data_IF_255585914904
#
_entry.id   IF_255585914904
#
_cell.length_a   1.000
_cell.length_b   1.000
_cell.length_c   1.000
_cell.angle_alpha   90.00
_cell.angle_beta   90.00
_cell.angle_gamma   90.00
#
_symmetry.space_group_name_H-M   'P 1'
#
loop_
_entity.id
_entity.type
_entity.pdbx_description
1 polymer ?
#
# COMPACT_ATOMS: atom_id res chain seq x y z
N UNK A 1 67.54 29.66 -1.44
CA UNK A 1 66.71 28.30 -2.56
C UNK A 1 65.73 27.90 -1.20
N UNK A 2 64.47 28.73 -1.08
CA UNK A 2 63.61 28.32 -0.28
C UNK A 2 62.50 27.42 -1.54
N UNK A 3 62.30 26.35 -1.03
CA UNK A 3 60.90 25.54 -1.24
C UNK A 3 59.83 25.66 -1.09
N UNK A 4 58.50 26.28 -2.02
CA UNK A 4 57.73 26.90 -1.86
C UNK A 4 56.86 25.31 -2.02
N UNK A 5 56.11 24.45 -0.89
CA UNK A 5 55.02 23.89 -0.62
C UNK A 5 54.06 23.77 -1.53
N UNK A 6 53.69 23.73 -2.63
CA UNK A 6 52.24 23.90 -2.93
C UNK A 6 51.18 23.10 -2.23
N UNK A 7 50.28 23.30 -1.71
CA UNK A 7 48.88 22.48 -0.83
C UNK A 7 47.48 22.81 -1.89
N UNK A 8 47.46 21.48 -2.32
CA UNK A 8 46.50 21.05 -3.02
C UNK A 8 45.01 20.86 -2.04
N UNK A 9 44.33 22.10 -2.35
CA UNK A 9 43.10 22.18 -2.29
C UNK A 9 42.56 21.10 -2.11
N UNK A 10 41.83 19.98 -2.22
CA UNK A 10 40.74 19.28 -2.63
C UNK A 10 39.60 19.83 -2.07
N UNK A 11 38.70 20.62 -3.16
CA UNK A 11 37.68 20.82 -3.33
C UNK A 11 36.50 19.72 -3.41
N UNK A 12 35.86 19.33 -2.52
CA UNK A 12 35.10 18.49 -1.82
C UNK A 12 33.58 19.24 -2.50
N UNK A 13 33.18 18.50 -3.95
CA UNK A 13 31.95 19.04 -4.49
C UNK A 13 31.34 18.37 -3.23
N UNK A 14 30.32 19.26 -2.53
CA UNK A 14 29.19 19.01 -1.94
C UNK A 14 28.01 18.99 -3.06
N UNK A 15 27.92 17.51 -3.45
CA UNK A 15 26.41 17.52 -4.18
C UNK A 15 25.31 18.00 -3.00
N UNK A 16 24.69 18.74 -3.81
CA UNK A 16 23.48 19.51 -3.05
C UNK A 16 22.35 18.50 -3.52
N UNK A 17 22.28 17.66 -2.09
CA UNK A 17 20.96 16.57 -1.95
C UNK A 17 19.45 18.15 -2.41
N UNK A 18 18.84 17.58 -3.23
CA UNK A 18 17.79 18.36 -3.68
C UNK A 18 16.96 17.87 -1.82
N UNK A 19 16.73 18.55 -1.33
CA UNK A 19 15.39 18.72 -0.45
C UNK A 19 14.07 18.67 -1.82
N UNK A 20 13.55 17.62 -1.57
CA UNK A 20 11.68 17.14 -2.20
C UNK A 20 11.33 17.68 -1.00
N UNK A 21 10.77 19.03 -1.31
CA UNK A 21 9.32 19.29 -0.22
C UNK A 21 8.15 18.45 -0.47
N UNK A 22 8.12 17.36 0.34
CA UNK A 22 6.57 15.89 0.28
C UNK A 22 5.90 17.32 0.40
N UNK A 23 5.68 18.60 0.97
CA UNK A 23 4.20 19.35 0.95
C UNK A 23 3.87 20.00 0.20
N UNK A 24 3.76 19.44 -1.45
CA UNK A 24 3.59 20.09 -2.59
C UNK A 24 2.04 21.20 -2.58
N UNK A 25 0.98 20.98 -1.95
CA UNK A 25 0.20 21.91 -1.37
C UNK A 25 -0.98 21.70 -2.91
N UNK A 26 -0.23 21.00 -3.94
CA UNK A 26 -0.76 21.03 -5.54
C UNK A 26 -2.16 20.15 -5.54
N UNK A 27 -2.96 19.72 -4.52
CA UNK A 27 -3.94 19.37 -3.90
C UNK A 27 -5.27 20.71 -3.43
N UNK A 28 -4.27 21.23 -3.17
CA UNK A 28 -5.48 22.28 -2.05
C UNK A 28 -6.94 23.05 -2.72
N UNK A 29 -6.84 23.18 -4.14
CA UNK A 29 -7.98 23.61 -4.83
C UNK A 29 -8.64 22.28 -5.21
N UNK A 30 -8.96 21.11 -5.01
CA UNK A 30 -10.27 20.67 -5.18
C UNK A 30 -9.86 19.58 -5.78
N UNK A 31 -8.83 19.54 -6.73
CA UNK A 31 -7.94 18.50 -7.71
C UNK A 31 -6.86 17.40 -7.03
N UNK A 32 -6.29 16.30 -7.74
CA UNK A 32 -5.38 15.31 -7.36
C UNK A 32 -5.20 15.04 -8.92
N UNK A 33 -4.27 14.20 -8.92
CA UNK A 33 -3.82 13.22 -10.03
C UNK A 33 -3.01 11.95 -9.92
N UNK A 34 -3.82 11.24 -11.18
CA UNK A 34 -3.77 9.74 -11.65
C UNK A 34 -2.56 9.67 -11.84
N UNK A 35 -1.95 8.20 -11.71
CA UNK A 35 -0.27 7.64 -12.18
C UNK A 35 -0.17 8.19 -13.41
N UNK A 36 -0.94 8.42 -14.73
CA UNK A 36 -0.74 9.14 -15.61
C UNK A 36 -0.46 10.52 -15.82
N UNK A 37 -0.45 11.05 -14.42
CA UNK A 37 -0.52 12.46 -14.80
C UNK A 37 -1.39 13.48 -14.94
N UNK A 38 -2.77 12.65 -15.08
CA UNK A 38 -3.85 13.72 -15.24
C UNK A 38 -4.61 14.12 -14.34
N UNK A 39 -5.19 15.35 -14.10
CA UNK A 39 -5.31 16.09 -13.14
C UNK A 39 -7.27 15.80 -12.65
N UNK A 40 -8.04 15.45 -12.06
CA UNK A 40 -9.50 15.03 -11.97
C UNK A 40 -9.68 15.97 -10.14
N UNK A 41 -11.20 15.82 -10.09
CA UNK A 41 -11.49 16.62 -9.51
C UNK A 41 -11.62 15.60 -7.77
N UNK A 42 -11.09 15.74 -6.78
CA UNK A 42 -11.27 14.64 -5.94
C UNK A 42 -12.13 14.41 -5.70
N UNK A 43 -13.41 14.67 -6.11
CA UNK A 43 -14.55 13.59 -5.76
C UNK A 43 -14.94 12.50 -6.98
N UNK A 44 -14.22 12.61 -8.00
CA UNK A 44 -14.20 11.45 -9.00
C UNK A 44 -13.84 10.29 -8.38
N UNK A 45 -14.89 9.24 -9.24
CA UNK A 45 -14.88 7.81 -8.39
C UNK A 45 -13.27 6.90 -8.69
N UNK A 46 -12.05 7.63 -9.18
CA UNK A 46 -10.98 6.83 -8.69
C UNK A 46 -10.42 7.03 -7.44
N UNK A 47 -10.76 8.73 -7.10
CA UNK A 47 -10.10 9.08 -5.95
C UNK A 47 -11.05 8.19 -4.57
N UNK A 48 -12.11 8.36 -4.72
CA UNK A 48 -13.08 7.23 -3.90
C UNK A 48 -12.63 6.50 -3.73
N UNK A 49 -12.73 5.22 -4.74
CA UNK A 49 -12.11 4.06 -4.47
C UNK A 49 -10.78 3.56 -4.23
N UNK A 50 -9.88 4.66 -4.20
CA UNK A 50 -8.38 4.36 -3.76
C UNK A 50 -8.62 5.42 -2.22
N UNK A 51 -9.37 5.93 -1.56
CA UNK A 51 -9.30 6.83 -0.66
C UNK A 51 -10.01 4.97 0.34
N UNK A 52 -11.21 4.71 -0.43
CA UNK A 52 -11.57 3.11 0.71
C UNK A 52 -10.61 2.01 0.33
N UNK A 53 -10.03 1.91 -0.42
CA UNK A 53 -8.63 0.92 -0.35
C UNK A 53 -7.99 1.20 0.18
N UNK A 54 -7.49 2.81 0.46
CA UNK A 54 -6.54 2.84 1.83
C UNK A 54 -7.10 3.16 3.35
N UNK A 55 -7.99 3.30 3.36
CA UNK A 55 -9.52 3.05 4.60
C UNK A 55 -9.28 1.58 4.92
N UNK A 56 -9.18 0.52 4.30
CA UNK A 56 -9.10 -1.00 4.23
C UNK A 56 -7.70 -1.15 4.76
N UNK A 57 -7.16 -0.73 4.19
CA UNK A 57 -5.46 -0.89 4.16
C UNK A 57 -5.01 -0.45 5.87
N UNK A 58 -5.59 0.65 6.23
CA UNK A 58 -5.37 1.32 7.08
C UNK A 58 -6.14 0.07 8.52
N UNK A 59 -7.42 -0.11 8.63
CA UNK A 59 -7.82 -1.21 9.09
C UNK A 59 -7.57 -2.56 8.68
N UNK A 60 -6.81 -3.19 8.46
CA UNK A 60 -5.83 -4.42 8.30
C UNK A 60 -4.71 -4.09 9.01
N UNK A 61 -4.09 -2.79 8.88
CA UNK A 61 -3.09 -2.66 10.16
C UNK A 61 -3.58 -2.67 11.21
N UNK A 62 -4.38 -1.95 11.08
CA UNK A 62 -4.86 -1.99 13.00
C UNK A 62 -5.28 -3.43 13.55
N UNK A 63 -5.95 -3.97 12.34
CA UNK A 63 -6.37 -5.47 13.20
C UNK A 63 -4.97 -6.04 13.21
N UNK A 64 -3.84 -5.85 12.48
CA UNK A 64 -2.74 -6.62 12.81
C UNK A 64 -2.31 -6.54 14.33
N UNK A 65 -2.22 -5.01 14.61
CA UNK A 65 -2.02 -4.66 16.51
C UNK A 65 -2.53 -5.51 17.17
N UNK A 66 -3.91 -6.14 17.31
CA UNK A 66 -4.53 -6.66 18.13
C UNK A 66 -4.49 -8.36 17.62
N UNK A 67 -2.94 -9.08 17.36
CA UNK A 67 -2.83 -10.24 16.87
C UNK A 67 -1.62 -10.68 17.84
N UNK A 68 -2.32 -11.93 18.64
CA UNK A 68 -1.09 -12.47 19.20
C UNK A 68 -0.13 -13.28 18.36
N UNK A 69 1.04 -13.84 19.29
CA UNK A 69 1.79 -14.89 18.61
C UNK A 69 1.25 -16.31 18.52
N UNK A 70 -0.15 -16.81 18.47
CA UNK A 70 -0.67 -17.76 17.93
C UNK A 70 -1.06 -17.31 16.53
N UNK A 71 -1.64 -15.85 16.14
CA UNK A 71 -1.95 -15.65 15.26
C UNK A 71 -1.03 -15.51 13.99
N UNK A 72 0.22 -15.64 14.09
CA UNK A 72 1.14 -15.18 13.23
C UNK A 72 1.22 -15.47 11.96
N UNK A 73 0.37 -16.39 11.39
CA UNK A 73 0.00 -17.26 10.19
C UNK A 73 -0.58 -16.24 9.34
N UNK A 74 -1.39 -15.98 10.19
CA UNK A 74 -2.64 -14.81 9.87
C UNK A 74 -2.06 -13.29 9.63
N UNK A 75 -1.18 -12.86 10.68
CA UNK A 75 -0.67 -11.90 10.22
C UNK A 75 0.42 -11.44 9.21
N UNK A 76 0.90 -13.17 8.81
CA UNK A 76 1.26 -12.84 7.37
C UNK A 76 0.82 -12.72 6.16
N UNK A 77 -0.53 -13.33 6.17
CA UNK A 77 -1.50 -13.23 5.14
C UNK A 77 -1.94 -11.77 5.06
N UNK A 78 -2.23 -11.01 6.16
CA UNK A 78 -2.31 -10.31 6.37
C UNK A 78 -1.75 -9.09 5.58
N UNK A 79 -0.35 -9.02 6.14
CA UNK A 79 0.66 -8.04 5.62
C UNK A 79 0.98 -7.98 4.13
N UNK A 80 0.96 -9.52 3.34
CA UNK A 80 0.67 -9.56 2.04
C UNK A 80 -0.52 -9.06 1.60
N UNK A 81 -1.62 -9.27 2.40
CA UNK A 81 -2.40 -8.37 1.78
C UNK A 81 -3.18 -6.98 1.74
N UNK A 82 -2.14 -6.37 2.25
CA UNK A 82 -1.55 -4.86 2.65
C UNK A 82 -0.22 -4.38 1.67
N UNK A 83 0.31 -5.11 0.86
CA UNK A 83 0.82 -5.09 -0.25
C UNK A 83 0.40 -5.30 -1.18
N UNK A 84 -0.57 -6.25 -1.34
CA UNK A 84 -0.95 -6.32 -2.96
C UNK A 84 -2.18 -5.25 -2.83
N UNK A 85 -2.89 -4.89 -1.70
CA UNK A 85 -3.83 -4.18 -1.98
C UNK A 85 -3.06 -2.26 -2.49
N UNK A 86 -1.66 -2.56 -2.25
CA UNK A 86 -0.84 -1.01 -3.24
C UNK A 86 -0.80 -1.29 -4.57
N UNK A 87 -0.65 -2.58 -5.29
CA UNK A 87 -0.90 -2.82 -6.50
C UNK A 87 -2.41 -2.37 -6.90
N UNK A 88 -3.52 -3.24 -6.09
CA UNK A 88 -4.60 -2.75 -6.57
C UNK A 88 -4.93 -1.50 -6.85
N UNK A 89 -4.25 -0.39 -5.82
CA UNK A 89 -4.32 1.22 -5.69
C UNK A 89 -3.36 1.67 -7.10
N UNK A 90 -2.41 0.80 -7.26
CA UNK A 90 -1.54 1.29 -8.79
C UNK A 90 -2.80 1.37 -9.67
N UNK A 91 -3.07 0.09 -10.02
CA UNK A 91 -3.86 -0.46 -11.32
C UNK A 91 -5.26 0.39 -11.22
N UNK A 92 -6.16 0.96 -10.02
CA UNK A 92 -6.43 2.00 -10.28
C UNK A 92 -6.11 3.35 -10.53
N UNK A 93 -5.40 3.87 -10.09
CA UNK A 93 -5.04 5.22 -10.32
C UNK A 93 -4.58 4.70 -12.06
N UNK A 94 -4.20 3.80 -13.03
CA UNK A 94 -3.62 3.92 -14.20
C UNK A 94 -5.11 3.54 -14.91
N UNK A 95 -6.20 4.79 -15.47
CA UNK A 95 -6.92 4.53 -16.19
C UNK A 95 -6.52 4.13 -17.51
N UNK A 96 -7.78 2.78 -17.89
CA UNK A 96 -7.16 2.18 -19.32
C UNK A 96 -7.33 2.97 -20.29
N UNK A 97 -8.38 3.52 -20.47
CA UNK A 97 -9.01 4.76 -21.06
C UNK A 97 -7.80 6.00 -21.50
N UNK A 98 -7.14 6.30 -20.47
CA UNK A 98 -6.55 7.54 -21.00
C UNK A 98 -4.66 7.61 -20.56
N UNK A 99 -4.29 6.04 -20.26
CA UNK A 99 -3.07 5.56 -19.71
C UNK A 99 -1.99 5.37 -20.89
N UNK A 100 -0.77 5.22 -20.57
CA UNK A 100 -0.06 4.99 -21.92
C UNK A 100 0.00 3.29 -21.47
N UNK A 101 0.07 1.96 -22.69
CA UNK A 101 0.50 0.74 -22.54
C UNK A 101 1.31 0.51 -21.80
N UNK A 102 2.53 1.00 -21.62
CA UNK A 102 3.62 0.77 -20.77
C UNK A 102 3.04 0.76 -19.15
N UNK A 103 2.58 2.26 -18.63
CA UNK A 103 1.86 2.09 -17.74
C UNK A 103 1.08 1.06 -17.11
N UNK A 104 0.04 0.66 -18.20
CA UNK A 104 -1.35 -0.34 -17.63
C UNK A 104 -0.54 -1.60 -17.71
N UNK A 105 0.79 -2.11 -18.13
CA UNK A 105 1.02 -3.25 -17.98
C UNK A 105 1.86 -3.29 -16.43
N UNK A 106 2.77 -1.95 -16.43
CA UNK A 106 3.45 -2.35 -15.32
C UNK A 106 2.92 -2.10 -14.08
N UNK A 107 1.20 -1.84 -14.38
CA UNK A 107 0.45 -1.32 -13.21
C UNK A 107 -0.50 -2.70 -13.01
N UNK A 108 -0.50 -3.49 -13.74
CA UNK A 108 -1.44 -4.53 -13.87
C UNK A 108 -1.74 -5.46 -12.79
N UNK A 109 -2.72 -5.32 -12.29
CA UNK A 109 -3.09 -6.89 -11.32
C UNK A 109 -2.93 -7.88 -11.51
N UNK A 110 -2.25 -9.17 -10.92
CA UNK A 110 -2.38 -10.30 -11.41
C UNK A 110 -3.22 -10.94 -10.15
N UNK A 111 -4.07 -11.85 -11.15
CA UNK A 111 -5.33 -12.17 -10.39
C UNK A 111 -4.36 -13.72 -9.68
N UNK A 112 -3.35 -14.16 -10.01
CA UNK A 112 -2.79 -15.09 -9.12
C UNK A 112 -3.30 -14.75 -7.62
N UNK A 113 -3.00 -13.80 -7.07
CA UNK A 113 -3.42 -13.18 -6.05
C UNK A 113 -4.68 -13.08 -5.46
N UNK A 114 -5.68 -13.31 -5.84
CA UNK A 114 -7.52 -13.67 -5.63
C UNK A 114 -7.33 -14.92 -5.36
N UNK A 115 -6.90 -15.77 -6.33
CA UNK A 115 -6.88 -17.23 -5.95
C UNK A 115 -5.89 -18.22 -4.64
N UNK A 116 -4.88 -17.14 -4.45
CA UNK A 116 -3.90 -17.07 -3.32
C UNK A 116 -4.82 -16.89 -1.84
N UNK A 117 -5.45 -15.63 -2.31
CA UNK A 117 -6.55 -15.24 -0.65
C UNK A 117 -7.71 -16.31 -0.93
N UNK A 118 -8.19 -16.86 -1.83
CA UNK A 118 -9.64 -18.08 -2.35
C UNK A 118 -8.81 -19.74 -1.00
N UNK A 119 -7.32 -19.82 -1.31
CA UNK A 119 -6.69 -21.37 -0.97
C UNK A 119 -6.55 -20.62 0.74
N UNK A 120 -5.81 -19.55 0.90
CA UNK A 120 -5.93 -18.75 2.77
C UNK A 120 -7.16 -18.92 3.09
N UNK A 121 -8.56 -18.40 2.35
CA UNK A 121 -9.51 -18.98 3.08
C UNK A 121 -10.06 -20.56 3.38
N UNK A 122 -9.93 -21.47 2.49
CA UNK A 122 -9.96 -22.29 2.13
C UNK A 122 -9.29 -23.05 3.40
N UNK A 123 -7.90 -22.72 3.85
CA UNK A 123 -7.26 -23.05 4.98
C UNK A 123 -7.31 -23.29 6.30
N UNK A 124 -7.59 -21.53 6.44
CA UNK A 124 -8.28 -21.22 7.87
C UNK A 124 -9.87 -21.77 7.93
N UNK A 125 -10.64 -21.93 6.94
CA UNK A 125 -12.22 -22.16 7.38
C UNK A 125 -11.94 -24.20 8.25
N UNK A 126 -10.52 -24.46 7.66
CA UNK A 126 -10.61 -26.05 8.08
C UNK A 126 -10.20 -26.38 9.36
N UNK A 127 -9.61 -25.22 10.31
CA UNK A 127 -9.65 -24.69 11.49
C UNK A 127 -10.41 -24.45 12.19
N UNK A 128 -11.53 -23.69 11.49
CA UNK A 128 -12.27 -23.20 12.70
C UNK A 128 -13.70 -23.98 12.40
N UNK A 129 -14.30 -23.95 13.57
CA UNK A 129 -15.24 -24.72 13.65
C UNK A 129 -16.95 -24.42 12.79
N UNK A 130 -17.82 -25.32 12.50
CA UNK A 130 -18.73 -24.95 11.44
C UNK A 130 -19.55 -23.68 12.18
N UNK A 131 -19.57 -22.52 11.45
CA UNK A 131 -20.60 -21.25 11.31
C UNK A 131 -22.02 -22.09 11.19
N UNK A 132 -22.64 -21.85 12.53
CA UNK A 132 -24.22 -22.14 12.32
C UNK A 132 -25.32 -20.56 12.50
N UNK A 133 -24.45 -19.73 12.89
CA UNK A 133 -25.16 -18.49 13.13
C UNK A 133 -24.06 -17.14 12.07
N UNK A 134 -24.72 -15.68 12.52
CA UNK A 134 -23.86 -15.09 11.75
C UNK A 134 -22.95 -14.63 12.71
N UNK A 135 -21.75 -14.03 12.75
CA UNK A 135 -20.82 -13.43 13.21
C UNK A 135 -20.77 -11.90 12.86
N UNK A 136 -20.84 -11.38 14.11
CA UNK A 136 -20.53 -9.46 14.04
C UNK A 136 -19.15 -9.19 14.14
N UNK A 137 -18.99 -8.22 12.77
CA UNK A 137 -17.75 -8.24 12.52
C UNK A 137 -16.33 -7.58 13.09
N UNK A 138 -17.45 -7.24 14.88
CA UNK A 138 -16.38 -6.56 15.82
C UNK A 138 -16.02 -7.43 17.19
N UNK A 139 -16.63 -8.97 17.31
CA UNK A 139 -16.77 -10.22 18.32
C UNK A 139 -15.46 -10.39 18.30
N UNK A 140 -14.45 -9.72 18.84
CA UNK A 140 -13.21 -9.94 19.44
C UNK A 140 -13.05 -11.47 20.26
N UNK A 141 -13.53 -12.63 19.99
CA UNK A 141 -13.57 -13.59 20.50
C UNK A 141 -12.14 -13.99 21.22
N UNK A 142 -12.54 -13.57 22.64
CA UNK A 142 -11.67 -14.11 23.82
C UNK A 142 -11.81 -15.43 23.34
N UNK A 143 -10.92 -16.68 23.03
CA UNK A 143 -11.25 -17.94 22.81
C UNK A 143 -10.38 -18.19 24.00
N UNK A 144 -11.58 -18.39 25.19
CA UNK A 144 -10.96 -18.49 26.92
C UNK A 144 -10.64 -20.01 26.52
N UNK A 145 -9.71 -20.70 26.26
CA UNK A 145 -8.87 -22.07 26.49
C UNK A 145 -9.58 -22.50 27.72
N UNK A 146 -10.67 -23.22 27.86
CA UNK A 146 -10.88 -24.33 28.59
C UNK A 146 -10.16 -25.95 27.85
#
# INVERSE_FOLDING_TARGET
MSEERVVETNTVNEEETEVVDITTKTGDKGTSSLYNGKRFPKSDDHFQALGSLDELNSFIGLAREYLDDRCRNVDTMLEKIQCILFDVCASVATPLTSSRKAAIEKTRFDSNNTKRLEAWCLELDKELPRQDSFLLPVNVVVINNR
#
